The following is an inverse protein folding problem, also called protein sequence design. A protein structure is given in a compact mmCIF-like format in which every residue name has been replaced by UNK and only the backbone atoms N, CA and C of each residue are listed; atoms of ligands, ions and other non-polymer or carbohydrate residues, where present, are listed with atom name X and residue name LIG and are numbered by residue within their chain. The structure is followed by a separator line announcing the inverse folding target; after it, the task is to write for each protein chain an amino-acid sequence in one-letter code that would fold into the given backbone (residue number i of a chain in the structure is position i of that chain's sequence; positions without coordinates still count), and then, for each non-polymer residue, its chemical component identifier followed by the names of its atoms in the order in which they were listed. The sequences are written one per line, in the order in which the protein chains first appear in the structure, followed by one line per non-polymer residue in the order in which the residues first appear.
data_IF_216504060631
#
_entry.id   IF_216504060631
#
_cell.length_a   1.000
_cell.length_b   1.000
_cell.length_c   1.000
_cell.angle_alpha   90.00
_cell.angle_beta   90.00
_cell.angle_gamma   90.00
#
_symmetry.space_group_name_H-M   'P 1'
#
loop_
_entity.id
_entity.type
_entity.pdbx_description
1 polymer ?
#
# COMPACT_ATOMS: atom_id res chain seq x y z
N UNK A 1 4.15 -44.68 -2.41
CA UNK A 1 4.60 -43.62 -2.80
C UNK A 1 6.17 -43.81 -2.55
N UNK A 2 6.66 -44.21 -3.48
CA UNK A 2 8.29 -43.77 -3.35
C UNK A 2 8.85 -42.49 -3.70
N UNK A 3 9.10 -41.75 -2.35
CA UNK A 3 9.73 -40.29 -2.23
C UNK A 3 11.44 -40.95 -2.84
N UNK A 4 11.67 -40.54 -4.17
CA UNK A 4 12.65 -40.66 -4.30
C UNK A 4 13.52 -39.97 -2.81
N UNK A 5 14.83 -40.50 -2.22
CA UNK A 5 15.63 -39.40 -1.59
C UNK A 5 16.46 -38.17 -2.63
N UNK A 6 16.55 -38.65 -3.75
CA UNK A 6 17.18 -37.78 -4.55
C UNK A 6 16.25 -36.33 -4.57
N UNK A 7 14.67 -36.60 -5.02
CA UNK A 7 14.08 -35.61 -5.22
C UNK A 7 13.73 -34.68 -4.07
N UNK A 8 13.97 -34.81 -3.19
CA UNK A 8 13.56 -34.11 -1.98
C UNK A 8 14.84 -33.12 -1.73
N UNK A 9 16.12 -33.28 -1.74
CA UNK A 9 17.04 -32.58 -1.95
C UNK A 9 17.28 -31.27 -3.33
N UNK A 10 16.78 -32.12 -4.36
CA UNK A 10 16.80 -30.91 -5.64
C UNK A 10 15.49 -29.62 -5.15
N UNK A 11 14.64 -30.48 -4.86
CA UNK A 11 13.43 -29.63 -4.70
C UNK A 11 13.87 -28.36 -2.87
N UNK A 12 14.18 -28.90 -2.11
CA UNK A 12 14.58 -28.01 -1.11
C UNK A 12 15.69 -26.75 -1.35
N UNK A 13 16.84 -27.48 -2.37
CA UNK A 13 17.85 -26.27 -3.33
C UNK A 13 16.93 -25.63 -3.78
N UNK A 14 16.07 -25.68 -4.46
CA UNK A 14 15.52 -24.73 -5.61
C UNK A 14 14.71 -23.75 -4.86
N UNK A 15 13.93 -24.05 -3.78
CA UNK A 15 12.94 -23.05 -2.80
C UNK A 15 14.13 -22.42 -1.85
N UNK A 16 15.50 -23.04 -1.62
CA UNK A 16 16.49 -22.01 -1.26
C UNK A 16 16.67 -21.27 -2.06
N UNK A 17 16.82 -20.92 -3.11
CA UNK A 17 17.09 -19.99 -4.23
C UNK A 17 16.13 -19.30 -4.57
N UNK A 18 14.93 -19.89 -5.09
CA UNK A 18 13.35 -19.17 -5.47
C UNK A 18 12.75 -17.99 -4.55
N UNK A 19 12.92 -18.46 -3.12
CA UNK A 19 12.39 -17.68 -2.04
C UNK A 19 13.25 -15.82 -2.08
N UNK A 20 14.43 -16.01 -1.60
CA UNK A 20 15.54 -14.89 -1.98
C UNK A 20 15.15 -13.93 -2.89
N UNK A 21 14.79 -14.92 -4.34
CA UNK A 21 14.82 -14.15 -5.73
C UNK A 21 13.59 -13.26 -5.50
N UNK A 22 12.61 -13.94 -4.73
CA UNK A 22 10.83 -13.10 -5.05
C UNK A 22 10.71 -12.09 -3.91
N UNK A 23 11.56 -12.64 -2.74
CA UNK A 23 11.45 -10.97 -1.53
C UNK A 23 13.06 -10.03 -2.63
N UNK A 24 13.58 -10.53 -2.89
CA UNK A 24 14.72 -9.55 -3.74
C UNK A 24 13.99 -8.16 -4.18
N UNK A 25 12.17 -8.99 -4.86
CA UNK A 25 11.79 -8.26 -5.81
C UNK A 25 10.97 -7.15 -5.09
N UNK A 26 10.48 -7.58 -3.12
CA UNK A 26 10.32 -6.42 -2.78
C UNK A 26 10.57 -5.51 -2.04
N UNK A 27 12.05 -5.51 -1.95
CA UNK A 27 12.99 -4.75 -1.59
C UNK A 27 13.20 -3.31 -2.07
N UNK A 28 12.59 -2.81 -3.16
CA UNK A 28 12.97 -1.55 -3.35
C UNK A 28 11.83 -0.91 -2.79
N UNK A 29 10.82 -1.78 -2.54
CA UNK A 29 9.29 -1.23 -2.24
C UNK A 29 9.15 -1.38 -0.87
N UNK A 30 9.84 -1.74 0.19
CA UNK A 30 9.94 -1.85 1.28
C UNK A 30 10.67 -0.50 1.62
N UNK A 31 11.49 0.14 1.06
CA UNK A 31 12.28 1.88 1.45
C UNK A 31 11.66 2.74 0.79
N UNK A 32 10.94 2.79 -0.38
CA UNK A 32 10.13 3.98 -0.86
C UNK A 32 9.11 3.72 -1.67
N UNK A 33 8.25 4.42 -1.82
CA UNK A 33 7.16 4.59 -2.76
C UNK A 33 7.19 5.05 -4.08
N UNK A 34 8.63 5.55 -4.18
CA UNK A 34 9.06 5.83 -6.03
C UNK A 34 8.77 4.73 -6.71
N UNK A 35 8.56 3.68 -6.63
CA UNK A 35 8.79 2.36 -7.64
C UNK A 35 7.21 2.38 -7.94
N UNK A 36 6.68 1.62 -9.05
CA UNK A 36 5.25 1.58 -9.15
C UNK A 36 4.83 0.54 -8.74
N UNK A 37 3.89 0.71 -7.87
CA UNK A 37 3.28 -0.80 -7.25
C UNK A 37 2.60 -1.66 -8.70
N UNK A 38 1.55 -1.27 -9.69
CA UNK A 38 1.65 -2.21 -10.98
C UNK A 38 2.82 -2.46 -11.21
N UNK A 39 3.94 -2.23 -11.50
CA UNK A 39 4.92 -2.64 -12.20
C UNK A 39 5.22 -3.61 -11.04
N UNK A 40 5.42 -3.95 -9.80
CA UNK A 40 5.89 -5.05 -9.20
C UNK A 40 4.80 -6.32 -9.39
N UNK A 41 3.17 -5.96 -8.70
CA UNK A 41 2.43 -6.95 -9.61
C UNK A 41 2.33 -7.47 -11.03
N UNK A 42 2.84 -6.77 -11.83
CA UNK A 42 3.32 -7.61 -13.28
C UNK A 42 4.48 -8.72 -13.13
N UNK A 43 5.50 -8.18 -13.09
CA UNK A 43 6.77 -8.86 -12.74
C UNK A 43 6.58 -10.18 -11.87
N UNK A 44 5.47 -9.77 -10.83
CA UNK A 44 5.08 -11.30 -9.66
C UNK A 44 4.10 -12.15 -10.13
N UNK A 45 3.61 -12.02 -11.33
CA UNK A 45 2.32 -12.52 -12.12
C UNK A 45 3.35 -13.01 -13.02
N UNK A 46 4.69 -12.74 -13.79
CA UNK A 46 5.75 -13.28 -14.75
C UNK A 46 6.35 -14.53 -13.88
N UNK A 47 6.05 -14.12 -12.09
CA UNK A 47 7.32 -15.53 -11.49
C UNK A 47 6.26 -16.43 -10.98
N UNK A 48 4.76 -16.15 -11.22
CA UNK A 48 3.89 -16.79 -10.94
C UNK A 48 4.36 -18.42 -10.68
N UNK A 49 4.63 -19.03 -11.81
CA UNK A 49 5.33 -20.58 -11.91
C UNK A 49 6.41 -20.98 -10.92
N UNK A 50 7.19 -20.13 -10.42
CA UNK A 50 8.17 -20.38 -9.58
C UNK A 50 6.84 -19.86 -7.57
N UNK A 51 6.65 -19.40 -7.90
CA UNK A 51 5.14 -19.13 -6.54
C UNK A 51 4.72 -20.38 -6.50
N UNK A 52 4.55 -21.06 -7.27
CA UNK A 52 3.23 -22.25 -7.40
C UNK A 52 4.29 -23.74 -7.60
N UNK A 53 5.47 -23.33 -7.47
CA UNK A 53 6.75 -24.62 -7.25
C UNK A 53 6.54 -24.60 -5.55
N UNK A 54 6.91 -23.17 -5.30
CA UNK A 54 6.79 -22.85 -3.42
C UNK A 54 6.03 -23.27 -2.77
N UNK A 55 4.74 -23.57 -2.95
CA UNK A 55 3.44 -23.83 -2.74
C UNK A 55 3.33 -25.27 -2.36
N UNK A 56 3.79 -26.02 -4.10
CA UNK A 56 3.11 -27.22 -3.75
C UNK A 56 4.50 -28.21 -2.83
N UNK A 57 5.78 -27.71 -2.92
CA UNK A 57 7.02 -28.46 -2.44
C UNK A 57 7.67 -27.69 -1.37
N UNK A 58 7.32 -26.54 -0.46
CA UNK A 58 7.64 -25.45 0.18
C UNK A 58 6.84 -24.86 0.35
N UNK A 59 5.43 -25.16 1.60
CA UNK A 59 4.53 -24.34 1.78
C UNK A 59 4.88 -23.85 2.86
N UNK A 60 6.38 -24.03 3.74
CA UNK A 60 6.38 -22.41 4.33
C UNK A 60 7.53 -21.59 3.86
N UNK A 61 8.36 -21.82 3.05
CA UNK A 61 8.53 -21.02 2.17
C UNK A 61 7.58 -19.58 1.83
N UNK A 62 6.67 -20.31 1.10
CA UNK A 62 5.41 -19.84 0.34
C UNK A 62 4.99 -18.88 0.98
N UNK A 63 4.84 -19.53 2.35
CA UNK A 63 3.75 -18.43 3.78
C UNK A 63 5.10 -17.54 3.88
N UNK A 64 5.92 -17.24 4.41
CA UNK A 64 7.15 -16.95 4.26
C UNK A 64 7.15 -15.49 3.32
N UNK A 65 7.11 -15.76 1.74
CA UNK A 65 6.77 -14.66 0.89
C UNK A 65 5.17 -13.66 0.84
N UNK A 66 4.59 -14.79 1.00
CA UNK A 66 3.23 -14.06 1.58
C UNK A 66 3.44 -12.84 2.71
N UNK A 67 3.64 -13.34 3.43
CA UNK A 67 3.78 -12.65 4.69
C UNK A 67 4.86 -11.30 4.67
N UNK A 68 5.62 -11.27 3.43
CA UNK A 68 6.56 -10.53 3.07
C UNK A 68 6.04 -9.56 2.30
N UNK A 69 5.48 -10.00 1.44
CA UNK A 69 4.53 -9.28 0.25
C UNK A 69 3.58 -8.37 0.79
N UNK A 70 2.69 -9.20 1.78
CA UNK A 70 1.14 -8.38 2.65
C UNK A 70 1.88 -7.05 3.58
N UNK A 71 2.93 -7.30 4.37
CA UNK A 71 3.64 -6.42 4.83
C UNK A 71 4.29 -5.20 4.05
N UNK A 72 4.97 -5.13 3.23
CA UNK A 72 5.61 -4.56 2.26
C UNK A 72 3.97 -3.49 0.97
N UNK A 73 3.34 -4.36 0.64
CA UNK A 73 2.23 -3.94 -0.21
C UNK A 73 1.52 -2.54 1.10
N UNK A 74 1.63 -3.20 2.43
CA UNK A 74 0.72 -2.16 3.42
C UNK A 74 1.56 -1.55 3.84
N UNK A 75 3.06 -1.58 4.21
CA UNK A 75 3.58 -0.28 4.01
C UNK A 75 3.46 0.61 3.43
N UNK A 76 3.68 0.02 1.82
CA UNK A 76 3.55 1.32 0.77
C UNK A 76 2.92 2.09 0.62
N UNK A 77 1.64 1.23 0.35
CA UNK A 77 0.35 2.10 0.40
C UNK A 77 -0.17 3.24 1.85
N UNK A 78 0.32 3.00 2.74
CA UNK A 78 -0.01 3.66 4.29
C UNK A 78 1.13 4.63 4.11
N UNK A 79 2.11 4.27 3.29
CA UNK A 79 3.15 5.52 3.22
C UNK A 79 2.59 6.48 2.53
N UNK A 80 2.24 6.20 0.88
CA UNK A 80 1.32 6.54 -0.26
C UNK A 80 0.43 7.64 -0.16
N UNK A 81 -0.77 7.18 1.01
CA UNK A 81 -2.14 7.67 1.92
C UNK A 81 -1.50 8.26 2.97
N UNK A 82 -0.45 8.46 3.68
CA UNK A 82 0.28 9.47 4.48
C UNK A 82 0.55 10.81 3.49
N UNK A 83 1.08 10.35 2.45
CA UNK A 83 1.60 11.91 1.92
C UNK A 83 0.95 12.62 1.29
N UNK A 84 0.00 11.72 1.01
CA UNK A 84 -1.32 12.31 -0.18
C UNK A 84 -1.90 13.18 0.81
N UNK A 85 -2.52 12.74 2.21
CA UNK A 85 -2.95 13.39 3.27
C UNK A 85 -2.48 14.49 3.60
N UNK A 86 -0.93 14.53 3.63
CA UNK A 86 -0.52 15.65 4.11
C UNK A 86 -0.12 16.69 2.76
N UNK A 87 -0.48 16.67 1.70
CA UNK A 87 -0.36 17.01 0.69
C UNK A 87 -1.92 17.98 0.50
N UNK A 88 -2.95 16.87 0.88
CA UNK A 88 -3.96 17.71 1.10
C UNK A 88 -4.25 18.77 2.30
N UNK A 89 -3.67 18.60 3.37
CA UNK A 89 -4.03 19.77 4.63
C UNK A 89 -2.80 20.84 4.14
N UNK A 90 -1.89 20.75 3.42
CA UNK A 90 -0.80 21.88 2.59
C UNK A 90 -2.12 22.83 1.76
N UNK A 91 -2.85 22.48 0.72
CA UNK A 91 -3.21 23.02 0.34
C UNK A 91 -4.73 23.59 0.92
N UNK A 92 -5.16 22.95 1.98
CA UNK A 92 -6.25 23.47 2.49
C UNK A 92 -5.64 24.76 3.72
N UNK A 93 -4.73 24.59 4.26
CA UNK A 93 -4.22 25.76 5.10
C UNK A 93 -3.77 26.83 4.11
N UNK A 94 -3.26 26.68 2.83
CA UNK A 94 -2.99 28.04 2.19
C UNK A 94 -4.20 28.72 1.40
N UNK A 95 -5.08 27.95 1.21
CA UNK A 95 -6.52 28.35 0.89
C UNK A 95 -6.95 29.02 2.50
N UNK A 96 -6.77 28.84 3.43
CA UNK A 96 -7.00 29.48 4.53
C UNK A 96 -6.93 30.78 4.50
N UNK A 97 -5.11 30.73 4.18
CA UNK A 97 -4.53 31.86 4.90
C UNK A 97 -4.52 33.49 3.33
N UNK A 98 -4.72 32.83 2.27
CA UNK A 98 -5.36 33.53 1.23
C UNK A 98 -6.66 34.00 1.19
N UNK A 99 -7.49 33.50 2.04
CA UNK A 99 -9.14 34.21 2.46
C UNK A 99 -8.60 35.16 3.73
N UNK A 100 -7.83 35.09 4.65
CA UNK A 100 -7.48 36.22 5.31
C UNK A 100 -6.82 37.37 4.87
N UNK A 101 -6.07 37.48 4.38
CA UNK A 101 -5.59 38.42 3.53
C UNK A 101 -6.27 39.29 2.54
N UNK A 102 -7.49 38.77 1.97
CA UNK A 102 -8.54 39.40 1.34
C UNK A 102 -9.67 40.00 1.79
N UNK A 103 -9.42 39.84 3.62
CA UNK A 103 -10.69 40.63 4.20
C UNK A 103 -10.20 42.36 4.87
N UNK A 104 -9.92 43.24 3.93
CA UNK A 104 -10.35 44.44 4.57
C UNK A 104 -11.46 44.53 5.11
N UNK A 105 -12.12 45.50 5.79
CA UNK A 105 -12.84 45.38 6.67
C UNK A 105 -13.51 46.44 5.84
N UNK A 106 -14.24 45.79 4.08
CA UNK A 106 -15.43 46.66 4.04
C UNK A 106 -16.44 46.86 4.77
N UNK A 107 -16.46 47.76 6.30
CA UNK A 107 -17.74 47.64 6.83
C UNK A 107 -19.22 47.53 6.08
N UNK A 108 -20.20 46.90 6.35
CA UNK A 108 -21.45 46.16 5.86
C UNK A 108 -21.37 44.75 4.91
N UNK A 109 -20.96 43.90 5.88
CA UNK A 109 -22.37 42.93 5.29
C UNK A 109 -22.60 42.59 6.81
N UNK A 110 -24.13 42.56 6.70
CA UNK A 110 -25.27 42.30 7.78
C UNK A 110 -25.38 40.64 6.32
N UNK A 111 -24.48 40.14 6.17
CA UNK A 111 -24.95 39.15 5.63
C UNK A 111 -25.40 38.20 6.92
N UNK A 112 -26.75 38.04 7.37
CA UNK A 112 -27.44 37.05 7.61
C UNK A 112 -27.51 36.14 7.11
N UNK A 113 -26.01 35.54 6.44
CA UNK A 113 -26.02 34.16 5.74
C UNK A 113 -26.10 33.29 6.74
N UNK A 114 -27.41 32.47 7.32
CA UNK A 114 -27.44 31.33 7.77
C UNK A 114 -25.98 30.35 7.51
N UNK A 115 -25.01 29.85 8.02
CA UNK A 115 -23.97 28.74 8.26
C UNK A 115 -24.94 27.90 8.61
N UNK A 116 -25.87 27.60 8.42
CA UNK A 116 -26.76 26.46 8.07
C UNK A 116 -26.31 25.65 6.95
N UNK A 117 -25.36 25.53 6.32
CA UNK A 117 -24.80 24.26 5.30
C UNK A 117 -24.21 23.72 6.71
N UNK A 118 -24.93 22.87 6.72
CA UNK A 118 -24.47 21.72 7.50
C UNK A 118 -23.42 20.98 7.19
N UNK A 119 -22.88 20.51 8.08
CA UNK A 119 -22.13 19.52 8.63
C UNK A 119 -22.72 18.18 7.42
N UNK A 120 -21.63 18.63 6.15
CA UNK A 120 -21.59 17.74 5.35
C UNK A 120 -20.63 16.50 6.44
N UNK A 121 -21.58 15.75 7.58
CA UNK A 121 -21.03 14.65 7.62
C UNK A 121 -20.55 13.93 6.68
N UNK A 122 -19.65 13.27 6.21
CA UNK A 122 -19.21 12.63 5.03
C UNK A 122 -19.19 11.39 6.31
N UNK A 123 -19.92 10.61 6.74
CA UNK A 123 -19.67 9.61 6.71
C UNK A 123 -18.57 8.53 6.35
N UNK A 124 -17.24 9.19 6.59
CA UNK A 124 -16.36 8.01 6.22
C UNK A 124 -16.78 6.68 7.00
N UNK A 125 -17.90 6.28 6.98
CA UNK A 125 -17.87 5.01 7.73
C UNK A 125 -17.41 4.07 6.53
N UNK A 126 -16.01 3.88 6.38
CA UNK A 126 -14.79 2.73 6.19
C UNK A 126 -15.47 2.19 7.78
N UNK A 127 -16.76 1.18 7.83
CA UNK A 127 -16.48 0.50 8.99
C UNK A 127 -15.99 -0.80 8.50
N UNK A 128 -15.45 -1.13 9.06
CA UNK A 128 -14.84 -2.63 9.07
C UNK A 128 -14.68 -3.17 7.37
N UNK A 129 -13.22 -3.01 7.63
CA UNK A 129 -12.74 -4.09 6.98
C UNK A 129 -12.35 -5.01 7.81
N UNK A 130 -12.93 -5.74 8.34
CA UNK A 130 -12.85 -7.17 8.98
C UNK A 130 -12.67 -8.07 8.16
N UNK A 131 -11.22 -8.28 7.28
CA UNK A 131 -10.76 -9.65 7.22
C UNK A 131 -10.31 -10.33 8.23
#
# INVERSE_FOLDING_TARGET
MTETPFGGKCTTQAAAKILPHLVSLLKPYTVSITPSLPSLHTRLLALKPLFDFLRRHAARQAHEFQKAYVQTVRWYLETAFRRYVRALEKIRTSSTQQQQQSSEPIGIVNAGVDASLGEHNFPLCITDASF
#
